data_IF_567941888487
#
_entry.id   IF_567941888487
#
_cell.length_a   1.000
_cell.length_b   1.000
_cell.length_c   1.000
_cell.angle_alpha   90.00
_cell.angle_beta   90.00
_cell.angle_gamma   90.00
#
_symmetry.space_group_name_H-M   'P 1'
#
loop_
_entity.id
_entity.type
_entity.pdbx_description
1 polymer ?
#
# COMPACT_ATOMS: atom_id res chain seq x y z
N UNK A 1 75.67 -17.76 38.49
CA UNK A 1 74.79 -18.23 39.57
C UNK A 1 73.21 -17.40 39.40
N UNK A 2 72.06 -17.99 38.90
CA UNK A 2 70.99 -17.16 38.72
C UNK A 2 69.96 -18.18 39.49
N UNK A 3 69.15 -17.56 40.44
CA UNK A 3 68.49 -17.71 40.97
C UNK A 3 66.94 -16.56 40.92
N UNK A 4 66.03 -17.22 40.36
CA UNK A 4 64.49 -16.56 40.28
C UNK A 4 63.67 -17.52 41.15
N UNK A 5 62.88 -17.22 41.82
CA UNK A 5 61.45 -17.85 42.44
C UNK A 5 61.14 -16.75 43.29
N UNK A 6 59.71 -16.74 43.66
CA UNK A 6 58.56 -16.03 42.88
C UNK A 6 57.76 -14.99 44.32
N UNK A 7 57.09 -14.45 43.51
CA UNK A 7 56.00 -13.36 44.50
C UNK A 7 55.31 -14.33 45.05
N UNK A 8 54.90 -13.66 46.62
CA UNK A 8 53.59 -13.74 47.34
C UNK A 8 52.36 -12.59 46.39
N UNK A 9 51.00 -13.14 45.70
CA UNK A 9 49.90 -12.52 45.58
C UNK A 9 49.10 -12.44 46.67
N UNK A 10 49.60 -10.66 47.30
CA UNK A 10 48.44 -10.16 48.16
C UNK A 10 47.23 -9.62 47.14
N UNK A 11 45.85 -9.96 47.64
CA UNK A 11 44.68 -9.21 47.34
C UNK A 11 44.24 -7.80 48.62
N UNK A 12 44.89 -7.06 48.16
CA UNK A 12 44.44 -5.85 48.68
C UNK A 12 44.01 -4.80 47.85
N UNK A 13 42.24 -4.94 47.93
CA UNK A 13 41.19 -3.75 47.52
C UNK A 13 41.62 -2.40 47.75
N UNK A 14 43.03 -1.44 47.38
CA UNK A 14 42.82 -0.08 48.11
C UNK A 14 41.61 0.84 47.51
N UNK A 15 41.61 1.69 48.07
CA UNK A 15 40.06 2.15 48.57
C UNK A 15 40.07 3.47 47.17
N UNK A 16 38.45 3.41 46.99
CA UNK A 16 38.62 4.70 45.83
C UNK A 16 39.03 5.91 46.06
N UNK A 17 39.71 6.05 45.43
CA UNK A 17 40.11 7.92 45.59
C UNK A 17 38.97 9.20 45.76
N UNK A 18 39.19 9.95 46.48
CA UNK A 18 38.19 10.84 46.78
C UNK A 18 38.97 12.37 45.83
N UNK A 19 38.55 12.03 44.95
CA UNK A 19 38.56 13.49 43.86
C UNK A 19 38.04 15.27 44.74
N UNK A 20 39.07 15.73 44.62
CA UNK A 20 38.52 17.09 45.40
C UNK A 20 37.91 18.08 44.84
N UNK A 21 36.44 17.14 43.75
CA UNK A 21 35.90 18.17 43.45
C UNK A 21 34.50 17.90 44.02
N UNK A 22 34.37 17.33 44.88
CA UNK A 22 33.29 16.65 45.71
C UNK A 22 31.88 15.79 44.67
N UNK A 23 32.09 15.31 43.64
CA UNK A 23 31.13 14.71 43.06
C UNK A 23 31.61 13.26 42.95
N UNK A 24 31.61 12.25 43.56
CA UNK A 24 31.36 10.85 43.20
C UNK A 24 29.72 11.16 42.55
N UNK A 25 29.81 11.09 41.79
CA UNK A 25 28.53 10.88 40.58
C UNK A 25 28.24 9.93 40.74
N UNK A 26 27.87 9.54 41.75
CA UNK A 26 27.09 8.05 42.14
C UNK A 26 25.52 8.38 41.08
N UNK A 27 25.58 7.04 40.22
CA UNK A 27 23.46 7.22 39.73
C UNK A 27 23.72 8.23 38.52
N UNK A 28 23.39 7.81 37.47
CA UNK A 28 22.80 8.05 36.56
C UNK A 28 21.16 7.28 36.91
N UNK A 29 20.18 8.72 37.16
CA UNK A 29 19.28 8.36 37.89
C UNK A 29 18.18 9.41 36.68
N UNK A 30 17.88 8.72 35.26
CA UNK A 30 17.18 9.11 34.54
C UNK A 30 15.70 8.88 33.99
N UNK A 31 15.63 7.23 34.45
CA UNK A 31 14.60 6.40 33.67
C UNK A 31 14.22 5.72 35.30
N UNK A 32 13.88 6.37 36.00
CA UNK A 32 13.09 6.10 37.22
C UNK A 32 11.46 6.10 36.57
N UNK A 33 11.22 5.20 35.98
CA UNK A 33 9.95 4.36 35.53
C UNK A 33 9.40 4.15 37.17
N UNK A 34 8.66 5.12 37.91
CA UNK A 34 8.04 4.46 38.98
C UNK A 34 7.09 3.38 38.65
N UNK A 35 7.63 2.25 39.44
CA UNK A 35 6.80 1.03 39.90
C UNK A 35 5.39 1.72 40.64
N UNK A 36 4.81 2.28 40.01
CA UNK A 36 3.46 2.15 40.40
C UNK A 36 2.63 1.44 39.65
N UNK A 37 2.83 -0.17 39.85
CA UNK A 37 2.10 -0.99 39.40
C UNK A 37 0.52 -1.23 40.62
N UNK A 38 -0.66 -0.56 39.78
CA UNK A 38 -1.37 -0.36 40.87
C UNK A 38 -2.13 -1.69 41.01
N UNK A 39 -1.63 -1.69 42.44
CA UNK A 39 -1.70 -3.50 43.16
C UNK A 39 -3.16 -3.15 43.56
N UNK A 40 -3.94 -2.53 42.96
CA UNK A 40 -5.93 -2.40 43.91
C UNK A 40 -6.22 -3.19 42.13
N UNK A 41 -7.16 -4.26 42.96
CA UNK A 41 -7.93 -5.21 41.86
C UNK A 41 -8.53 -4.42 40.66
N UNK A 42 -9.11 -3.14 41.39
CA UNK A 42 -9.88 -2.02 39.86
C UNK A 42 -8.47 -2.09 39.16
N UNK A 43 -7.93 -1.13 39.20
CA UNK A 43 -6.66 -0.68 38.43
C UNK A 43 -6.04 -1.71 37.81
N UNK A 44 -5.61 -3.12 37.81
CA UNK A 44 -5.25 -3.99 37.36
C UNK A 44 -6.81 -4.48 36.06
N UNK A 45 -7.61 -4.20 36.37
CA UNK A 45 -9.26 -4.34 35.38
C UNK A 45 -9.08 -2.99 34.26
N UNK A 46 -9.02 -2.29 35.15
CA UNK A 46 -8.65 -1.09 34.09
C UNK A 46 -7.61 -1.21 32.86
N UNK A 47 -6.43 -1.30 33.79
CA UNK A 47 -5.32 -0.98 32.78
C UNK A 47 -5.30 -2.38 31.64
N UNK A 48 -5.84 -3.43 31.99
CA UNK A 48 -6.63 -4.36 30.84
C UNK A 48 -7.34 -3.72 29.84
N UNK A 49 -8.41 -3.11 30.01
CA UNK A 49 -9.47 -2.64 29.06
C UNK A 49 -8.69 -1.15 28.15
N UNK A 50 -7.81 -0.32 29.38
CA UNK A 50 -6.86 0.45 28.43
C UNK A 50 -5.42 -0.20 27.56
N UNK A 51 -5.08 -0.99 27.79
CA UNK A 51 -4.39 -1.64 26.78
C UNK A 51 -4.64 -2.06 25.45
N UNK A 52 -5.91 -2.28 25.58
CA UNK A 52 -6.82 -3.17 24.77
C UNK A 52 -7.36 -2.09 24.08
N UNK A 53 -7.55 -0.60 24.63
CA UNK A 53 -8.10 0.52 24.23
C UNK A 53 -7.09 1.02 22.97
N UNK A 54 -6.44 1.04 23.66
CA UNK A 54 -4.97 1.92 23.36
C UNK A 54 -4.42 0.67 21.60
N UNK A 55 -4.72 -0.64 22.56
CA UNK A 55 -4.26 -1.53 20.83
C UNK A 55 -5.34 -1.56 19.25
N UNK A 56 -6.17 -1.44 20.05
CA UNK A 56 -7.35 -1.43 18.98
C UNK A 56 -7.56 0.12 18.36
N UNK A 57 -7.58 1.14 18.73
CA UNK A 57 -7.47 2.41 18.55
C UNK A 57 -6.28 2.46 17.70
N UNK A 58 -5.03 2.19 17.98
CA UNK A 58 -3.58 2.28 17.14
C UNK A 58 -4.03 1.50 16.09
N UNK A 59 -4.63 0.17 16.01
CA UNK A 59 -4.60 -0.21 15.08
C UNK A 59 -5.35 0.29 14.11
N UNK A 60 -7.16 0.91 14.37
CA UNK A 60 -7.60 1.53 13.30
C UNK A 60 -6.83 2.86 12.90
N UNK A 61 -6.12 3.60 13.58
CA UNK A 61 -5.50 4.55 13.28
C UNK A 61 -4.41 4.00 12.13
N UNK A 62 -3.68 3.11 11.77
CA UNK A 62 -2.67 2.65 11.05
C UNK A 62 -3.51 1.95 9.98
N UNK A 63 -4.73 1.58 10.06
CA UNK A 63 -5.51 1.31 9.45
C UNK A 63 -6.28 2.12 8.36
N UNK A 64 -6.51 2.79 9.21
CA UNK A 64 -6.93 4.39 8.30
C UNK A 64 -5.75 5.33 7.72
N UNK A 65 -4.59 5.48 8.13
CA UNK A 65 -3.56 5.92 7.61
C UNK A 65 -2.99 5.04 6.33
N UNK A 66 -3.08 3.91 6.40
CA UNK A 66 -2.46 3.34 5.44
C UNK A 66 -3.56 3.66 4.44
N UNK A 67 -4.99 3.46 4.68
CA UNK A 67 -6.06 3.86 3.20
C UNK A 67 -5.74 5.00 3.04
N UNK A 68 -5.05 6.59 4.02
CA UNK A 68 -5.23 7.49 3.27
C UNK A 68 -3.83 7.56 2.45
N UNK A 69 -3.00 7.02 2.96
CA UNK A 69 -1.67 7.06 2.26
C UNK A 69 -1.71 6.47 1.02
N UNK A 70 -2.58 5.31 0.66
CA UNK A 70 -2.86 4.63 -0.17
C UNK A 70 -3.20 5.52 -1.57
N UNK A 71 -4.43 5.80 -1.39
CA UNK A 71 -5.54 6.43 -1.54
C UNK A 71 -4.91 7.87 -2.38
N UNK A 72 -4.37 8.93 -1.40
CA UNK A 72 -3.43 9.93 -1.88
C UNK A 72 -2.03 9.59 -3.03
N UNK A 73 -1.58 8.26 -2.58
CA UNK A 73 -0.66 7.73 -4.25
C UNK A 73 -1.53 8.06 -5.06
N UNK A 74 -2.51 6.83 -5.05
CA UNK A 74 -3.74 6.63 -6.24
C UNK A 74 -4.20 7.84 -6.72
N UNK A 75 -4.67 9.08 -5.81
CA UNK A 75 -5.47 10.00 -6.67
C UNK A 75 -4.29 10.96 -7.63
N UNK A 76 -2.80 10.74 -6.94
CA UNK A 76 -1.82 11.74 -7.52
C UNK A 76 -1.55 11.11 -9.15
N UNK A 77 -1.55 10.09 -8.64
CA UNK A 77 -1.32 9.20 -9.93
C UNK A 77 -2.25 9.27 -11.01
N UNK A 78 -3.20 8.94 -10.51
CA UNK A 78 -4.80 9.32 -11.30
C UNK A 78 -4.61 10.62 -11.84
N UNK A 79 -4.37 11.59 -11.10
CA UNK A 79 -4.39 13.25 -11.90
C UNK A 79 -3.44 13.51 -12.71
N UNK A 80 -2.24 12.84 -12.55
CA UNK A 80 -0.97 12.68 -13.35
C UNK A 80 -1.46 11.70 -14.97
N UNK A 81 -1.46 10.66 -14.46
CA UNK A 81 -2.11 10.58 -16.07
C UNK A 81 -3.73 10.95 -16.68
N UNK A 82 -4.17 11.88 -16.31
CA UNK A 82 -5.07 12.60 -16.82
C UNK A 82 -4.58 13.68 -17.18
N UNK A 83 -3.60 14.53 -16.84
CA UNK A 83 -3.26 15.75 -16.45
C UNK A 83 -2.19 15.73 -17.72
N UNK A 84 -1.35 14.22 -18.44
CA UNK A 84 -0.24 14.37 -18.94
C UNK A 84 -0.67 14.19 -20.48
N UNK A 85 -0.44 15.29 -21.41
CA UNK A 85 -1.02 15.60 -22.60
C UNK A 85 -0.70 14.24 -23.35
N UNK A 86 -1.75 13.69 -24.51
CA UNK A 86 -1.77 12.84 -25.62
C UNK A 86 -0.91 13.16 -26.11
N UNK A 87 0.48 12.21 -26.37
CA UNK A 87 1.07 11.44 -27.59
C UNK A 87 0.79 11.17 -28.32
N UNK A 88 1.47 11.25 -29.70
CA UNK A 88 0.88 10.88 -31.18
C UNK A 88 1.25 9.19 -30.95
N UNK A 89 2.06 8.61 -30.21
CA UNK A 89 2.01 7.37 -30.23
C UNK A 89 0.92 6.62 -29.12
N UNK A 90 0.26 8.02 -28.25
CA UNK A 90 -0.63 7.44 -27.25
C UNK A 90 -1.81 7.75 -28.29
N UNK A 91 -2.00 8.17 -29.12
CA UNK A 91 -3.38 8.30 -30.25
C UNK A 91 -3.46 6.78 -30.93
N UNK A 92 -2.06 6.35 -31.52
CA UNK A 92 -2.05 5.29 -32.02
C UNK A 92 -2.25 3.86 -31.03
N UNK A 93 -1.68 4.14 -30.01
CA UNK A 93 -2.36 2.89 -29.08
C UNK A 93 -3.78 2.92 -28.50
N UNK A 94 -4.26 4.35 -28.58
CA UNK A 94 -5.78 4.22 -28.31
C UNK A 94 -6.90 3.69 -29.21
N UNK A 95 -6.61 3.84 -30.28
CA UNK A 95 -7.12 3.26 -31.88
C UNK A 95 -7.25 2.14 -31.51
N UNK A 96 -8.47 1.51 -31.06
CA UNK A 96 -8.27 0.18 -30.95
C UNK A 96 -9.58 -0.55 -32.37
N UNK A 97 -9.62 0.28 -32.97
CA UNK A 97 -10.76 0.22 -34.16
C UNK A 97 -9.59 0.30 -35.22
N UNK A 98 -8.73 0.97 -35.31
CA UNK A 98 -6.99 1.25 -36.51
C UNK A 98 -8.20 2.47 -37.85
N UNK A 99 -9.09 3.18 -37.10
CA UNK A 99 -9.69 4.10 -37.85
C UNK A 99 -8.86 5.34 -37.98
N UNK A 100 -8.19 5.28 -37.44
CA UNK A 100 -6.92 6.47 -37.22
C UNK A 100 -7.80 7.90 -36.67
N UNK A 101 -8.71 7.57 -35.85
CA UNK A 101 -9.35 8.40 -34.76
C UNK A 101 -9.32 8.01 -33.75
N UNK A 102 -9.73 8.85 -32.52
CA UNK A 102 -10.15 8.52 -31.59
C UNK A 102 -11.21 9.12 -30.78
N UNK A 103 -12.17 8.44 -30.35
CA UNK A 103 -13.42 8.23 -30.04
C UNK A 103 -13.26 8.55 -28.61
N UNK A 104 -14.39 9.05 -28.18
CA UNK A 104 -14.46 9.30 -26.52
C UNK A 104 -14.66 8.20 -25.59
N UNK A 105 -14.76 6.90 -26.25
CA UNK A 105 -14.88 5.99 -25.54
C UNK A 105 -13.52 5.44 -25.21
N UNK A 106 -12.51 5.28 -26.80
CA UNK A 106 -11.66 4.70 -26.61
C UNK A 106 -10.47 5.44 -25.94
N UNK A 107 -10.66 6.74 -26.06
CA UNK A 107 -9.86 7.31 -25.41
C UNK A 107 -10.06 7.26 -23.57
N UNK A 108 -11.61 7.24 -23.03
CA UNK A 108 -11.88 6.57 -21.61
C UNK A 108 -11.22 5.35 -21.52
N UNK A 109 -11.08 4.55 -22.29
CA UNK A 109 -10.82 3.18 -22.05
C UNK A 109 -9.42 3.23 -21.70
N UNK A 110 -8.49 3.96 -22.89
CA UNK A 110 -6.97 4.13 -23.03
C UNK A 110 -6.70 4.73 -21.50
N UNK A 111 -7.32 5.87 -21.17
CA UNK A 111 -7.42 6.42 -19.27
C UNK A 111 -7.59 5.24 -18.54
N UNK A 112 -8.77 4.79 -18.39
CA UNK A 112 -8.84 3.82 -17.79
C UNK A 112 -7.77 2.41 -17.22
N UNK A 113 -7.11 2.06 -18.40
CA UNK A 113 -6.16 1.27 -18.60
C UNK A 113 -4.62 2.17 -18.30
N UNK A 114 -3.93 3.16 -18.87
CA UNK A 114 -3.38 3.92 -18.44
C UNK A 114 -3.35 4.15 -16.84
N UNK A 115 -4.36 4.51 -15.53
CA UNK A 115 -4.49 4.12 -14.51
C UNK A 115 -4.55 3.11 -13.88
N UNK A 116 -4.52 1.79 -14.35
CA UNK A 116 -4.48 0.47 -14.02
C UNK A 116 -5.86 -0.09 -13.31
N UNK A 117 -6.68 0.28 -13.67
CA UNK A 117 -8.26 -0.01 -13.59
C UNK A 117 -8.79 -1.25 -14.29
N UNK A 118 -8.13 -1.30 -15.39
CA UNK A 118 -8.37 -2.18 -16.73
C UNK A 118 -7.62 -2.65 -17.15
N UNK A 119 -7.65 -3.97 -17.03
CA UNK A 119 -6.40 -5.04 -18.30
C UNK A 119 -6.73 -4.81 -19.20
N UNK A 120 -5.31 -5.06 -20.47
CA UNK A 120 -5.74 -5.65 -21.61
C UNK A 120 -6.41 -6.69 -21.85
N UNK A 121 -6.44 -7.25 -21.15
CA UNK A 121 -6.89 -8.97 -21.49
C UNK A 121 -8.90 -8.94 -21.20
N UNK A 122 -8.92 -7.80 -20.18
CA UNK A 122 -10.25 -7.57 -19.69
C UNK A 122 -11.00 -6.67 -21.01
N UNK A 123 -9.76 -5.65 -21.60
CA UNK A 123 -10.41 -5.02 -22.84
C UNK A 123 -10.64 -5.66 -24.52
N UNK A 124 -9.61 -7.08 -24.31
CA UNK A 124 -9.68 -8.02 -24.96
C UNK A 124 -10.99 -9.12 -25.32
N UNK A 125 -11.28 -9.33 -23.93
CA UNK A 125 -12.52 -10.41 -23.58
C UNK A 125 -13.77 -9.22 -23.87
N UNK A 126 -13.57 -8.40 -23.62
CA UNK A 126 -15.19 -7.76 -23.89
C UNK A 126 -15.06 -7.15 -25.02
N UNK A 127 -14.30 -7.09 -25.93
CA UNK A 127 -13.77 -6.27 -27.27
C UNK A 127 -14.53 -7.66 -28.20
N UNK A 128 -13.63 -9.02 -27.78
CA UNK A 128 -14.38 -10.18 -28.15
C UNK A 128 -16.21 -10.88 -28.13
N UNK A 129 -16.40 -10.25 -26.87
CA UNK A 129 -18.12 -10.51 -26.77
C UNK A 129 -18.46 -9.56 -27.38
N UNK A 130 -18.11 -8.26 -27.76
CA UNK A 130 -19.23 -7.47 -28.57
C UNK A 130 -18.77 -7.74 -29.92
N UNK A 131 -17.71 -8.16 -30.37
CA UNK A 131 -18.06 -8.69 -32.09
C UNK A 131 -18.61 -9.82 -32.24
N UNK A 132 -19.03 -10.70 -31.09
CA UNK A 132 -20.07 -11.87 -31.17
C UNK A 132 -21.35 -11.25 -30.56
N UNK A 133 -21.56 -10.18 -30.31
CA UNK A 133 -23.25 -9.62 -30.33
C UNK A 133 -23.34 -8.61 -31.42
N UNK A 134 -22.62 -8.08 -32.13
CA UNK A 134 -22.20 -7.31 -33.62
C UNK A 134 -22.35 -8.75 -34.46
N UNK A 135 -23.46 -8.79 -34.72
CA UNK A 135 -23.82 -9.50 -35.76
C UNK A 135 -23.98 -9.22 -37.27
N UNK A 136 -23.79 -7.88 -37.33
CA UNK A 136 -23.90 -7.03 -38.65
C UNK A 136 -22.34 -6.48 -38.76
N UNK A 137 -21.19 -6.71 -37.53
CA UNK A 137 -20.15 -6.48 -37.58
C UNK A 137 -20.50 -5.02 -38.21
N UNK A 138 -21.08 -3.94 -37.69
CA UNK A 138 -21.28 -3.01 -37.49
C UNK A 138 -20.18 -1.64 -37.13
N UNK A 139 -19.85 -2.25 -36.01
CA UNK A 139 -19.11 -1.60 -35.08
C UNK A 139 -20.17 -1.29 -34.26
N UNK A 140 -21.57 -1.11 -34.58
CA UNK A 140 -22.11 -0.66 -33.21
C UNK A 140 -23.30 -1.62 -32.66
N UNK A 141 -23.62 -1.51 -31.28
CA UNK A 141 -24.67 -2.81 -30.98
C UNK A 141 -26.02 -1.84 -30.84
N UNK A 142 -27.19 -2.09 -32.06
CA UNK A 142 -28.05 -1.80 -31.79
C UNK A 142 -29.09 -2.67 -31.53
N UNK A 143 -30.61 -2.42 -31.10
CA UNK A 143 -31.41 -3.20 -30.63
C UNK A 143 -32.16 -4.46 -31.52
N UNK A 144 -31.93 -4.30 -32.50
CA UNK A 144 -31.48 -5.47 -33.66
C UNK A 144 -30.63 -6.73 -33.90
N UNK A 145 -29.33 -6.29 -33.09
CA UNK A 145 -28.26 -7.04 -32.99
C UNK A 145 -29.19 -8.00 -31.58
N UNK A 146 -29.23 -7.61 -30.68
CA UNK A 146 -30.45 -8.28 -29.55
C UNK A 146 -31.50 -9.14 -30.04
N UNK A 147 -32.05 -8.68 -31.63
CA UNK A 147 -33.29 -9.30 -31.55
C UNK A 147 -33.01 -10.17 -32.64
N UNK A 148 -31.82 -10.68 -32.90
CA UNK A 148 -31.40 -11.67 -34.52
C UNK A 148 -30.78 -13.11 -33.39
N UNK A 149 -31.10 -13.75 -33.00
CA UNK A 149 -31.33 -14.86 -32.71
C UNK A 149 -30.93 -15.75 -34.12
N UNK A 150 -29.69 -15.55 -35.29
CA UNK A 150 -29.77 -17.39 -35.96
C UNK A 150 -30.99 -17.40 -36.48
N UNK A 151 -31.03 -16.88 -37.16
CA UNK A 151 -32.44 -17.33 -38.20
C UNK A 151 -32.41 -16.80 -39.96
N UNK A 152 -30.89 -16.68 -40.56
CA UNK A 152 -30.92 -16.11 -41.53
C UNK A 152 -30.30 -17.21 -42.95
N UNK A 153 -30.35 -18.79 -42.42
CA UNK A 153 -29.90 -19.34 -43.30
C UNK A 153 -31.44 -20.31 -44.04
N UNK A 154 -32.34 -20.40 -43.78
CA UNK A 154 -33.88 -21.25 -44.89
C UNK A 154 -34.51 -20.23 -45.23
N UNK A 155 -34.09 -19.09 -46.12
CA UNK A 155 -35.48 -18.84 -47.07
C UNK A 155 -34.84 -17.61 -48.44
N UNK A 156 -33.82 -18.63 -48.94
CA UNK A 156 -33.56 -18.15 -50.86
C UNK A 156 -33.61 -19.92 -50.93
N UNK A 157 -34.68 -19.98 -51.63
CA UNK A 157 -35.09 -20.62 -52.98
C UNK A 157 -34.15 -21.74 -53.08
#
# INVERSE_FOLDING_TARGET
>A
MATVAPLPFSLGASPVGNWPDGNNSVTLDFVGYGDESFSTRLGRIFAVFWVLSSTICLAQFFLYFAELYTESRQRSLVKWVLTRGLTFSDIEAADLDHDKVVSAAEFIIFKLKEMGKISQEDVSVLMERFKTLDADQSGTLTASDMMLPSNLNQRAD
#
